data_IF_039646767695
#
_entry.id   IF_039646767695
#
_cell.length_a   1.000
_cell.length_b   1.000
_cell.length_c   1.000
_cell.angle_alpha   90.00
_cell.angle_beta   90.00
_cell.angle_gamma   90.00
#
_symmetry.space_group_name_H-M   'P 1'
#
loop_
_entity.id
_entity.type
_entity.pdbx_description
1 polymer ?
#
# COMPACT_ATOMS: atom_id res chain seq x y z
N UNK A 1 13.44 -0.11 12.91
CA UNK A 1 13.32 -0.40 11.49
C UNK A 1 12.53 -1.86 11.90
N UNK A 2 13.65 -2.89 11.95
CA UNK A 2 13.39 -4.44 12.08
C UNK A 2 12.14 -4.95 12.51
N UNK A 3 11.81 -4.01 13.06
CA UNK A 3 10.34 -4.02 14.21
C UNK A 3 8.56 -3.68 12.77
N UNK A 4 9.17 -2.48 12.45
CA UNK A 4 8.01 -1.85 11.45
C UNK A 4 8.45 -2.96 9.98
N UNK A 5 9.46 -3.32 9.40
CA UNK A 5 9.29 -4.44 8.37
C UNK A 5 8.61 -5.93 8.58
N UNK A 6 8.81 -6.46 10.03
CA UNK A 6 7.97 -7.39 10.66
C UNK A 6 6.05 -7.25 10.79
N UNK A 7 5.97 -5.39 10.91
CA UNK A 7 4.50 -5.49 11.00
C UNK A 7 3.99 -5.48 9.93
N UNK A 8 4.85 -4.74 8.84
CA UNK A 8 4.20 -4.24 7.36
C UNK A 8 4.30 -5.46 6.27
N UNK A 9 5.29 -6.87 6.73
CA UNK A 9 5.43 -7.77 6.22
C UNK A 9 5.04 -8.88 6.55
N UNK A 10 3.57 -9.12 7.84
CA UNK A 10 2.57 -9.76 8.29
C UNK A 10 1.29 -9.47 7.80
N UNK A 11 1.33 -7.85 7.63
CA UNK A 11 -0.09 -7.18 6.90
C UNK A 11 0.05 -7.33 5.79
N UNK A 12 1.44 -7.21 4.86
CA UNK A 12 1.16 -7.92 3.17
C UNK A 12 1.07 -9.41 3.26
N UNK A 13 1.24 -10.17 3.92
CA UNK A 13 0.53 -12.26 4.35
C UNK A 13 -0.35 -11.59 4.60
N UNK A 14 -1.43 -10.90 5.01
CA UNK A 14 -2.79 -10.74 5.65
C UNK A 14 -3.52 -10.25 4.15
N UNK A 15 -2.97 -9.26 3.75
CA UNK A 15 -3.57 -8.60 2.44
C UNK A 15 -3.61 -9.85 1.34
N UNK A 16 -2.74 -11.00 1.39
CA UNK A 16 -2.86 -11.85 0.05
C UNK A 16 -3.31 -12.94 0.68
N UNK A 17 -3.77 -13.07 2.21
CA UNK A 17 -4.81 -14.51 2.09
C UNK A 17 -6.15 -13.70 1.95
N UNK A 18 -6.17 -12.52 2.55
CA UNK A 18 -7.86 -12.28 2.01
C UNK A 18 -8.04 -11.65 0.46
N UNK A 19 -6.64 -11.26 -0.25
CA UNK A 19 -7.32 -11.51 -1.42
C UNK A 19 -7.41 -12.80 -2.49
N UNK A 20 -6.77 -13.96 -2.05
CA UNK A 20 -7.20 -15.25 -2.51
C UNK A 20 -8.38 -15.77 -1.66
N UNK A 21 -8.68 -15.40 -0.91
CA UNK A 21 -10.38 -15.60 -0.63
C UNK A 21 -11.25 -14.95 -1.61
N UNK A 22 -10.86 -13.67 -1.56
CA UNK A 22 -11.52 -13.08 -2.40
C UNK A 22 -11.49 -13.08 -3.75
N UNK A 23 -10.62 -14.25 -4.57
CA UNK A 23 -10.85 -15.14 -5.77
C UNK A 23 -10.99 -16.03 -6.00
N UNK A 24 -11.41 -17.07 -4.98
CA UNK A 24 -12.18 -18.38 -4.48
C UNK A 24 -13.51 -17.71 -4.69
N UNK A 25 -14.11 -16.71 -4.03
CA UNK A 25 -15.73 -16.26 -3.81
C UNK A 25 -16.01 -15.69 -5.06
N UNK A 26 -15.24 -15.34 -5.90
CA UNK A 26 -15.09 -14.79 -7.54
C UNK A 26 -15.27 -16.17 -8.61
N UNK A 27 -15.85 -17.34 -8.06
CA UNK A 27 -16.34 -18.29 -8.56
C UNK A 27 -16.38 -18.26 -10.60
N UNK A 28 -15.45 -18.66 -11.36
CA UNK A 28 -15.49 -18.54 -12.49
C UNK A 28 -16.70 -18.71 -13.17
N UNK A 29 -17.86 -19.36 -13.36
CA UNK A 29 -19.42 -19.34 -13.79
C UNK A 29 -20.09 -18.40 -13.62
N UNK A 30 -19.62 -17.66 -12.66
CA UNK A 30 -20.68 -16.03 -12.49
C UNK A 30 -19.52 -15.02 -13.92
N UNK A 31 -18.32 -15.24 -14.32
CA UNK A 31 -18.00 -14.33 -15.76
C UNK A 31 -18.54 -14.92 -16.96
N UNK A 32 -19.00 -15.49 -17.39
CA UNK A 32 -19.87 -15.96 -18.44
C UNK A 32 -21.39 -15.93 -18.25
N UNK A 33 -22.06 -15.42 -17.70
CA UNK A 33 -23.45 -15.47 -17.65
C UNK A 33 -24.09 -14.16 -17.92
N UNK A 34 -23.24 -13.47 -17.51
CA UNK A 34 -23.84 -11.55 -17.79
C UNK A 34 -23.25 -10.37 -18.30
N UNK A 35 -24.07 -9.46 -19.22
CA UNK A 35 -23.11 -9.07 -20.24
C UNK A 35 -22.64 -7.30 -19.37
N UNK A 36 -23.29 -7.11 -18.19
CA UNK A 36 -22.75 -6.06 -18.11
C UNK A 36 -21.84 -6.81 -16.68
N UNK A 37 -22.19 -7.26 -15.37
CA UNK A 37 -21.44 -7.63 -14.14
C UNK A 37 -20.12 -8.32 -15.25
N UNK A 38 -19.59 -8.83 -16.53
CA UNK A 38 -18.71 -9.14 -17.00
C UNK A 38 -17.09 -8.16 -16.79
N UNK A 39 -17.94 -6.90 -16.79
CA UNK A 39 -17.01 -6.09 -16.49
C UNK A 39 -16.68 -5.35 -15.21
N UNK A 40 -17.55 -5.59 -14.47
CA UNK A 40 -17.33 -5.53 -12.86
C UNK A 40 -16.38 -6.49 -12.39
N UNK A 41 -16.70 -7.57 -12.35
CA UNK A 41 -15.93 -9.15 -12.28
C UNK A 41 -14.14 -8.69 -12.42
N UNK A 42 -14.57 -8.48 -14.21
CA UNK A 42 -12.85 -8.42 -14.52
C UNK A 42 -12.27 -7.61 -13.77
N UNK A 43 -12.54 -6.25 -13.24
CA UNK A 43 -12.31 -5.01 -12.45
C UNK A 43 -11.90 -5.90 -11.03
N UNK A 44 -12.57 -6.43 -10.41
CA UNK A 44 -11.82 -7.24 -9.06
C UNK A 44 -10.84 -8.45 -9.54
N UNK A 45 -11.10 -8.89 -10.64
CA UNK A 45 -9.77 -9.89 -10.72
C UNK A 45 -8.38 -8.90 -11.40
N UNK A 46 -8.44 -8.01 -11.69
CA UNK A 46 -7.07 -6.67 -12.39
C UNK A 46 -6.51 -6.67 -10.64
N UNK A 47 -7.29 -5.66 -10.40
CA UNK A 47 -6.68 -5.57 -8.87
C UNK A 47 -6.64 -6.40 -7.61
N UNK A 48 -7.34 -7.19 -7.85
CA UNK A 48 -6.51 -8.43 -7.17
C UNK A 48 -5.51 -9.02 -7.58
N UNK A 49 -5.00 -9.07 -8.90
CA UNK A 49 -3.51 -9.54 -9.42
C UNK A 49 -2.46 -8.59 -9.39
N UNK A 50 -2.90 -7.43 -9.46
CA UNK A 50 -2.36 -6.49 -8.64
C UNK A 50 -1.60 -6.19 -7.34
N UNK A 51 -2.67 -6.38 -6.65
CA UNK A 51 -2.79 -6.25 -5.35
C UNK A 51 -1.53 -7.74 -5.08
N UNK A 52 -1.54 -8.67 -5.37
CA UNK A 52 -0.82 -9.80 -4.97
C UNK A 52 0.37 -9.79 -5.80
N UNK A 53 0.27 -8.91 -6.96
CA UNK A 53 1.97 -8.74 -7.47
C UNK A 53 2.69 -7.60 -6.67
N UNK A 54 1.90 -6.74 -6.05
CA UNK A 54 2.70 -5.11 -5.15
C UNK A 54 2.88 -6.43 -3.88
N UNK A 55 2.45 -7.04 -3.39
CA UNK A 55 2.89 -7.83 -1.78
C UNK A 55 3.70 -8.48 -2.45
N UNK A 56 4.12 -9.35 -3.45
CA UNK A 56 5.24 -10.30 -3.44
C UNK A 56 6.54 -9.48 -3.76
N UNK A 57 6.28 -8.41 -4.85
CA UNK A 57 7.28 -7.39 -5.01
C UNK A 57 7.78 -7.01 -3.96
N UNK A 58 6.64 -6.42 -3.15
CA UNK A 58 7.30 -5.80 -1.70
C UNK A 58 8.03 -6.54 -0.74
N UNK A 59 7.45 -7.67 -0.58
CA UNK A 59 7.89 -8.55 0.45
C UNK A 59 9.46 -8.98 0.10
N UNK A 60 9.66 -9.47 -1.55
CA UNK A 60 11.11 -9.45 -2.19
C UNK A 60 12.17 -8.46 -1.42
N UNK A 61 11.75 -7.40 -2.18
CA UNK A 61 12.08 -6.06 -2.07
C UNK A 61 12.82 -5.88 -0.29
N UNK A 62 11.66 -5.95 0.76
CA UNK A 62 12.97 -5.82 2.31
C UNK A 62 13.27 -7.08 2.69
N UNK A 63 13.39 -8.26 1.96
CA UNK A 63 14.17 -9.36 2.28
C UNK A 63 15.66 -9.08 2.00
N UNK A 64 15.34 -8.28 0.59
CA UNK A 64 16.83 -8.12 -0.13
C UNK A 64 17.67 -6.78 0.48
N UNK A 65 16.96 -5.36 1.32
CA UNK A 65 17.43 -5.03 2.16
C UNK A 65 17.66 -5.24 3.29
N UNK A 66 16.99 -6.18 3.74
CA UNK A 66 17.00 -6.87 5.37
C UNK A 66 18.48 -7.27 5.34
N UNK A 67 19.12 -8.06 4.10
CA UNK A 67 20.11 -8.90 4.21
C UNK A 67 21.72 -7.37 4.16
N UNK A 68 21.12 -6.55 3.11
CA UNK A 68 22.14 -5.00 2.77
C UNK A 68 22.31 -4.41 3.93
N UNK A 69 22.02 -4.49 5.63
CA UNK A 69 21.92 -4.24 6.42
C UNK A 69 21.69 -2.67 6.68
N UNK A 70 21.21 -2.11 5.21
CA UNK A 70 20.86 -0.31 5.48
C UNK A 70 19.46 -0.12 5.86
N UNK A 71 19.48 1.19 6.38
CA UNK A 71 17.49 1.18 6.31
C UNK A 71 16.99 1.30 5.65
N UNK A 72 15.49 1.89 5.49
CA UNK A 72 14.62 1.77 4.50
C UNK A 72 15.11 2.91 4.07
N UNK A 73 14.99 3.09 2.81
CA UNK A 73 15.56 4.29 1.57
C UNK A 73 14.30 5.21 1.64
N UNK A 74 14.66 6.19 1.77
CA UNK A 74 13.40 7.25 1.67
C UNK A 74 12.14 6.81 0.22
N UNK A 75 13.30 6.50 -0.47
CA UNK A 75 12.31 6.18 -1.87
C UNK A 75 11.91 5.06 -1.53
N UNK A 76 11.99 3.81 -1.22
CA UNK A 76 11.15 3.17 -0.47
C UNK A 76 9.93 3.21 0.02
N UNK A 77 10.19 4.02 1.32
CA UNK A 77 9.15 4.66 2.32
C UNK A 77 8.20 5.39 1.41
N UNK A 78 8.66 6.42 0.26
CA UNK A 78 7.26 7.03 -0.81
C UNK A 78 7.08 6.35 -1.19
N UNK A 79 7.33 4.97 -2.47
CA UNK A 79 6.73 4.40 -3.08
C UNK A 79 6.04 3.33 -2.47
N UNK A 80 6.13 3.18 -1.27
CA UNK A 80 4.98 2.20 -0.20
C UNK A 80 3.84 3.31 0.14
N UNK A 81 3.48 4.37 0.26
CA UNK A 81 2.89 5.25 0.57
C UNK A 81 2.24 5.72 -0.64
N UNK A 82 2.74 5.39 -1.72
CA UNK A 82 1.94 5.60 -3.06
C UNK A 82 0.95 4.48 -3.69
N UNK A 83 1.34 2.91 -3.16
CA UNK A 83 1.09 2.10 -3.47
C UNK A 83 0.32 1.87 -2.40
N UNK A 84 0.64 1.76 -1.18
CA UNK A 84 -0.78 1.83 -0.56
C UNK A 84 -1.88 2.97 -0.64
N UNK A 85 -1.69 4.01 -1.44
CA UNK A 85 -2.89 4.83 -1.57
C UNK A 85 -3.37 4.34 -2.74
N UNK A 86 -2.61 3.99 -3.77
CA UNK A 86 -3.27 3.38 -4.66
C UNK A 86 -4.07 2.29 -4.52
N UNK A 87 -3.57 1.58 -3.40
CA UNK A 87 -4.38 -0.35 -3.10
C UNK A 87 -5.50 0.51 -2.23
N UNK A 88 -5.73 1.37 -1.23
CA UNK A 88 -6.75 2.30 -0.78
C UNK A 88 -7.68 2.46 -1.87
N UNK A 89 -8.07 2.94 -2.84
CA UNK A 89 -8.56 3.79 -3.87
C UNK A 89 -9.11 2.57 -4.69
N UNK A 90 -8.42 1.35 -4.91
CA UNK A 90 -8.74 0.17 -5.83
C UNK A 90 -9.53 -0.68 -5.29
N UNK A 91 -9.47 -1.00 -3.67
CA UNK A 91 -10.32 -1.95 -2.98
C UNK A 91 -11.48 -1.09 -2.42
N UNK A 92 -11.62 0.26 -2.11
CA UNK A 92 -12.38 1.02 -2.05
C UNK A 92 -13.72 0.86 -3.19
N UNK A 93 -13.38 0.87 -4.33
CA UNK A 93 -14.11 0.69 -5.99
C UNK A 93 -15.11 -0.69 -6.16
N UNK A 94 -13.73 -1.42 -5.38
CA UNK A 94 -14.05 -3.14 -5.20
C UNK A 94 -15.20 -3.34 -4.09
N UNK A 95 -15.05 -2.63 -3.29
CA UNK A 95 -16.51 -2.36 -2.25
C UNK A 95 -17.92 -1.30 -2.51
N UNK A 96 -17.20 -0.70 -3.17
CA UNK A 96 -18.73 -0.47 -4.26
C UNK A 96 -19.53 -1.22 -4.50
N UNK A 97 -18.75 -2.22 -5.88
CA UNK A 97 -19.03 -2.92 -6.85
C UNK A 97 -19.59 -4.03 -5.68
N UNK A 98 -18.95 -4.72 -5.11
CA UNK A 98 -19.60 -6.15 -4.31
C UNK A 98 -21.13 -5.66 -3.29
N UNK A 99 -20.72 -4.25 -3.03
CA UNK A 99 -22.24 -3.82 -2.36
C UNK A 99 -23.30 -3.33 -3.80
N UNK A 100 -22.94 -2.87 -4.34
CA UNK A 100 -24.18 -2.90 -5.41
C UNK A 100 -24.61 -4.39 -6.49
N UNK A 101 -23.55 -5.14 -6.75
CA UNK A 101 -23.85 -6.51 -7.35
C UNK A 101 -24.76 -7.16 -6.03
N UNK A 102 -24.06 -7.29 -5.25
CA UNK A 102 -25.26 -7.89 -3.75
C UNK A 102 -26.49 -7.43 -3.73
N UNK A 103 -26.62 -6.44 -4.03
CA UNK A 103 -28.11 -6.06 -4.14
C UNK A 103 -29.19 -6.34 -5.39
N UNK A 104 -28.30 -6.36 -6.44
CA UNK A 104 -29.25 -6.55 -7.68
C UNK A 104 -29.06 -8.54 -8.13
N UNK A 105 -28.21 -9.19 -7.38
CA UNK A 105 -28.32 -10.54 -7.13
C UNK A 105 -29.32 -11.44 -6.44
N UNK A 106 -29.75 -12.52 -6.72
CA UNK A 106 -30.80 -13.48 -6.14
C UNK A 106 -30.19 -14.11 -5.16
N UNK A 107 -30.56 -14.07 -3.73
CA UNK A 107 -30.30 -14.16 -2.73
C UNK A 107 -28.59 -15.24 -2.29
N UNK A 108 -28.59 -16.48 -2.84
CA UNK A 108 -27.22 -16.98 -2.67
C UNK A 108 -25.84 -16.29 -3.61
N UNK A 109 -25.68 -15.93 -4.53
CA UNK A 109 -25.18 -15.33 -5.69
C UNK A 109 -25.02 -14.07 -4.68
N UNK A 110 -25.73 -12.82 -4.04
CA UNK A 110 -25.81 -11.57 -3.48
C UNK A 110 -24.96 -12.03 -2.33
N UNK A 111 -24.73 -13.22 -1.97
CA UNK A 111 -24.35 -13.09 -0.75
C UNK A 111 -22.93 -13.48 -0.75
N UNK A 112 -22.62 -14.15 -2.11
CA UNK A 112 -21.20 -14.04 -2.20
C UNK A 112 -20.27 -13.05 -2.29
N UNK A 113 -21.10 -12.00 -3.00
CA UNK A 113 -20.57 -10.75 -3.26
C UNK A 113 -20.68 -9.91 -2.29
N UNK A 114 -21.54 -9.76 -0.99
CA UNK A 114 -21.79 -9.14 0.06
C UNK A 114 -20.55 -9.90 0.73
N UNK A 115 -19.45 -10.96 1.14
CA UNK A 115 -18.22 -11.09 1.40
C UNK A 115 -17.22 -10.82 1.02
N UNK A 116 -17.32 -10.76 -0.28
CA UNK A 116 -16.16 -9.35 -1.26
C UNK A 116 -16.02 -8.41 -0.53
N UNK A 117 -17.31 -7.50 -1.04
CA UNK A 117 -17.31 -6.18 -0.26
C UNK A 117 -16.89 -6.11 1.08
N UNK A 118 -16.95 -6.86 2.25
CA UNK A 118 -16.73 -7.22 3.49
C UNK A 118 -15.68 -7.42 3.72
N UNK A 119 -14.83 -8.25 2.68
CA UNK A 119 -13.13 -8.23 2.92
C UNK A 119 -12.32 -7.31 2.21
N UNK A 120 -12.74 -6.25 0.84
CA UNK A 120 -12.52 -5.43 0.39
C UNK A 120 -12.44 -4.46 1.56
N UNK A 121 -13.41 -4.23 2.79
CA UNK A 121 -13.45 -3.43 3.64
C UNK A 121 -11.61 -3.81 4.39
N UNK A 122 -12.07 -4.86 4.73
CA UNK A 122 -10.72 -5.12 5.57
C UNK A 122 -9.40 -5.09 5.09
N UNK A 123 -9.58 -5.37 3.61
CA UNK A 123 -8.28 -5.17 2.76
C UNK A 123 -7.77 -3.16 2.98
N UNK A 124 -8.80 -2.09 2.73
CA UNK A 124 -8.57 -1.26 2.90
C UNK A 124 -7.71 -0.93 4.44
N UNK A 125 -8.61 -1.10 5.20
CA UNK A 125 -7.90 -0.99 6.72
C UNK A 125 -6.42 -1.53 6.49
N UNK A 126 -6.16 -2.59 6.31
CA UNK A 126 -4.83 -3.28 5.82
C UNK A 126 -3.58 -2.36 5.26
N UNK A 127 -4.37 -1.74 4.21
CA UNK A 127 -3.61 -0.47 3.24
C UNK A 127 -3.57 0.69 4.24
N UNK A 128 -4.42 1.32 4.71
CA UNK A 128 -4.28 2.28 5.88
C UNK A 128 -3.31 2.15 6.69
N UNK A 129 -3.46 1.10 7.14
CA UNK A 129 -2.55 0.25 8.46
C UNK A 129 -0.85 0.79 7.97
N UNK A 130 -0.65 0.27 7.16
CA UNK A 130 0.80 0.57 5.76
C UNK A 130 1.22 1.81 5.31
N UNK A 131 0.20 2.87 4.85
CA UNK A 131 0.25 3.79 4.72
C UNK A 131 0.56 5.00 5.49
N UNK A 132 0.13 4.82 7.14
CA UNK A 132 0.33 5.46 8.18
C UNK A 132 1.76 5.07 8.89
N UNK A 133 2.28 3.98 8.34
CA UNK A 133 3.26 3.51 9.15
C UNK A 133 4.23 4.36 8.36
N UNK A 134 4.01 4.39 6.98
CA UNK A 134 5.63 4.62 6.18
C UNK A 134 4.93 5.78 6.46
N UNK A 135 3.99 7.09 6.55
CA UNK A 135 4.04 8.37 6.29
C UNK A 135 4.60 8.51 7.53
N UNK A 136 3.73 8.35 8.98
CA UNK A 136 4.84 8.61 10.07
C UNK A 136 6.73 8.44 10.41
N UNK A 137 7.18 7.29 9.65
CA UNK A 137 8.44 7.82 9.24
C UNK A 137 8.91 8.69 8.24
N UNK A 138 7.97 8.66 6.94
CA UNK A 138 8.43 10.17 6.72
C UNK A 138 8.07 11.52 7.42
N UNK A 139 7.67 11.60 7.76
CA UNK A 139 7.04 13.20 8.89
C UNK A 139 8.63 12.93 10.09
N UNK A 140 8.50 12.22 10.14
CA UNK A 140 9.64 12.06 11.62
C UNK A 140 11.06 12.05 11.22
N UNK A 141 11.33 11.65 10.11
CA UNK A 141 12.58 11.63 9.26
C UNK A 141 12.65 12.86 8.64
N UNK A 142 12.11 13.32 7.74
CA UNK A 142 12.03 14.49 6.88
C UNK A 142 11.67 15.60 7.55
N UNK A 143 10.88 15.59 8.45
CA UNK A 143 10.20 16.75 9.15
C UNK A 143 10.53 17.52 10.75
N UNK A 144 10.76 16.21 11.32
CA UNK A 144 10.82 16.24 13.07
C UNK A 144 12.26 16.12 13.13
N UNK A 145 13.06 15.57 11.96
CA UNK A 145 14.96 15.69 11.86
C UNK A 145 15.26 16.51 12.66
N UNK A 146 15.73 17.27 13.76
CA UNK A 146 16.52 18.05 14.67
C UNK A 146 17.87 18.66 13.26
N UNK A 147 18.76 17.17 13.03
CA UNK A 147 20.38 16.98 12.42
C UNK A 147 20.20 18.29 11.05
N UNK A 148 18.68 18.10 10.46
CA UNK A 148 18.78 19.54 8.67
C UNK A 148 19.11 20.79 9.08
N UNK A 149 18.37 21.09 10.93
CA UNK A 149 18.30 22.46 11.00
C UNK A 149 20.04 22.80 11.72
N UNK A 150 20.45 21.92 12.05
CA UNK A 150 22.27 22.55 12.33
C UNK A 150 22.75 22.28 11.23
N UNK A 151 22.35 21.12 10.18
CA UNK A 151 22.88 21.51 8.88
C UNK A 151 23.07 22.83 7.84
N UNK A 152 22.03 23.41 7.94
CA UNK A 152 22.48 24.64 7.81
C UNK A 152 22.21 26.09 8.42
N UNK A 153 22.21 25.80 9.80
CA UNK A 153 22.61 26.71 10.94
C UNK A 153 23.99 26.67 11.00
N UNK A 154 24.69 25.46 10.50
CA UNK A 154 26.17 25.45 10.70
C UNK A 154 26.71 26.08 9.71
N UNK A 155 26.50 26.16 8.12
CA UNK A 155 27.07 26.55 7.08
C UNK A 155 26.67 27.89 6.55
N UNK A 156 26.01 28.89 7.20
CA UNK A 156 25.64 29.96 7.28
C UNK A 156 26.74 31.04 8.58
N UNK A 157 27.53 30.18 8.94
CA UNK A 157 28.59 31.02 10.19
C UNK A 157 29.80 31.23 9.88
N UNK A 158 30.16 30.14 8.31
CA UNK A 158 31.62 30.54 8.02
C UNK A 158 32.06 30.98 7.04
N UNK A 159 31.15 32.26 6.45
CA UNK A 159 30.63 32.89 5.04
C UNK A 159 31.00 33.86 4.70
N UNK A 160 31.97 34.56 6.05
CA UNK A 160 32.44 36.07 6.23
C UNK A 160 33.92 36.23 6.33
N UNK A 161 35.13 35.93 5.69
CA UNK A 161 36.58 36.00 5.91
C UNK A 161 36.25 37.56 4.60
N UNK A 162 36.67 38.54 4.94
CA UNK A 162 37.26 38.92 3.86
C UNK A 162 38.46 39.45 3.94
N UNK A 163 38.57 39.20 2.58
CA UNK A 163 40.40 39.55 2.24
C UNK A 163 41.18 40.29 2.95
N UNK A 164 42.45 39.44 3.32
CA UNK A 164 43.28 40.50 3.91
C UNK A 164 44.74 39.61 2.63
N UNK A 165 44.91 40.80 1.83
CA UNK A 165 45.81 40.85 0.72
C UNK A 165 47.30 40.79 1.65
N UNK A 166 48.61 40.26 0.93
CA UNK A 166 49.75 40.40 1.37
C UNK A 166 50.77 40.01 0.00
N UNK A 167 51.18 41.18 -0.64
CA UNK A 167 52.36 41.24 -0.76
C UNK A 167 53.55 40.41 0.07
#
# INVERSE_FOLDING_TARGET
>A
FAQQLLITGAVKILIVLLTIVVLILLDPTYVTAYISINYEIVIIYIFSALTLLYCIVSIVMYFIMSRKGEGPSTNLSITEVIFATAGIMGWLIILGIGGTISQRTILETGEFFGWIGALAGIIVGCFLCIAGLFALNVINDKILSKDRQMKYSGSSRDGYAPGRSSY
#
